data_IF_380181566186
#
_entry.id   IF_380181566186
#
_cell.length_a   1.000
_cell.length_b   1.000
_cell.length_c   1.000
_cell.angle_alpha   90.00
_cell.angle_beta   90.00
_cell.angle_gamma   90.00
#
_symmetry.space_group_name_H-M   'P 1'
#
loop_
_entity.id
_entity.type
_entity.pdbx_description
1 polymer ?
#
# COMPACT_ATOMS: atom_id res chain seq x y z
N UNK A 1 -31.61 -40.74 -17.73
CA UNK A 1 -32.45 -39.65 -17.32
C UNK A 1 -31.64 -38.75 -16.26
N UNK A 2 -30.38 -38.54 -16.16
CA UNK A 2 -29.35 -37.35 -15.53
C UNK A 2 -29.72 -36.17 -14.80
N UNK A 3 -30.94 -35.54 -15.34
CA UNK A 3 -31.44 -34.45 -15.10
C UNK A 3 -32.20 -33.84 -13.72
N UNK A 4 -32.55 -35.01 -13.33
CA UNK A 4 -33.44 -34.89 -12.33
C UNK A 4 -32.46 -34.50 -10.78
N UNK A 5 -31.91 -34.84 -11.01
CA UNK A 5 -30.34 -35.14 -9.55
C UNK A 5 -30.16 -33.59 -9.32
N UNK A 6 -29.86 -32.30 -10.69
CA UNK A 6 -29.55 -30.88 -10.59
C UNK A 6 -30.26 -30.15 -9.87
N UNK A 7 -31.53 -30.36 -10.05
CA UNK A 7 -32.84 -29.55 -9.80
C UNK A 7 -32.43 -29.12 -8.45
N UNK A 8 -32.19 -30.36 -6.73
CA UNK A 8 -32.09 -30.25 -5.95
C UNK A 8 -30.58 -28.83 -5.66
N UNK A 9 -30.22 -29.35 -6.14
CA UNK A 9 -28.76 -28.65 -5.83
C UNK A 9 -28.34 -27.27 -6.42
N UNK A 10 -29.40 -26.90 -7.41
CA UNK A 10 -29.57 -25.68 -7.59
C UNK A 10 -30.63 -24.48 -7.11
N UNK A 11 -31.42 -25.26 -6.44
CA UNK A 11 -32.19 -25.00 -5.45
C UNK A 11 -31.35 -24.79 -3.49
N UNK A 12 -30.71 -25.99 -3.46
CA UNK A 12 -29.94 -24.73 -2.47
C UNK A 12 -28.89 -24.51 -2.68
N UNK A 13 -28.03 -24.38 -3.93
CA UNK A 13 -27.18 -23.04 -3.81
C UNK A 13 -27.91 -21.89 -4.20
N UNK A 14 -29.27 -21.18 -4.81
CA UNK A 14 -29.99 -20.51 -4.53
C UNK A 14 -30.40 -20.03 -3.27
N UNK A 15 -30.58 -20.86 -1.97
CA UNK A 15 -30.71 -20.76 -0.31
C UNK A 15 -29.53 -20.04 -0.16
N UNK A 16 -28.42 -20.87 -0.38
CA UNK A 16 -26.86 -20.23 0.12
C UNK A 16 -26.74 -18.80 -0.20
N UNK A 17 -27.37 -18.96 -1.48
CA UNK A 17 -26.97 -17.05 -2.39
C UNK A 17 -27.47 -16.22 -1.37
N UNK A 18 -29.04 -16.46 -1.34
CA UNK A 18 -30.09 -15.30 -0.52
C UNK A 18 -29.21 -15.26 1.14
N UNK A 19 -29.38 -16.23 1.54
CA UNK A 19 -28.50 -15.88 3.08
C UNK A 19 -27.45 -15.41 2.75
N UNK A 20 -26.18 -16.40 2.27
CA UNK A 20 -25.30 -15.62 2.43
C UNK A 20 -24.55 -13.95 1.76
N UNK A 21 -25.60 -13.37 0.63
CA UNK A 21 -25.93 -12.14 0.69
C UNK A 21 -26.61 -10.99 1.82
N UNK A 22 -27.05 -11.77 2.22
CA UNK A 22 -27.86 -10.92 3.84
C UNK A 22 -26.61 -11.09 4.42
N UNK A 23 -26.02 -11.67 5.26
CA UNK A 23 -24.52 -12.32 5.69
C UNK A 23 -23.71 -11.27 5.43
N UNK A 24 -23.23 -11.20 4.59
CA UNK A 24 -22.13 -10.19 3.33
C UNK A 24 -22.87 -8.68 4.06
N UNK A 25 -24.06 -8.41 4.01
CA UNK A 25 -24.29 -6.83 4.12
C UNK A 25 -24.06 -6.86 5.62
N UNK A 26 -24.97 -7.84 6.84
CA UNK A 26 -24.21 -7.76 7.84
C UNK A 26 -22.64 -7.57 8.50
N UNK A 27 -21.82 -8.26 7.33
CA UNK A 27 -20.63 -8.10 8.33
C UNK A 27 -19.92 -6.99 7.55
N UNK A 28 -20.32 -6.32 6.56
CA UNK A 28 -19.81 -5.07 5.86
C UNK A 28 -20.00 -4.09 6.57
N UNK A 29 -21.38 -3.37 7.15
CA UNK A 29 -21.71 -2.91 8.39
C UNK A 29 -20.98 -2.85 9.49
N UNK A 30 -20.89 -4.51 10.42
CA UNK A 30 -20.18 -4.52 11.41
C UNK A 30 -18.37 -3.88 10.86
N UNK A 31 -17.89 -4.24 10.16
CA UNK A 31 -16.62 -3.41 9.50
C UNK A 31 -16.40 -2.28 9.50
N UNK A 32 -17.65 -1.51 9.30
CA UNK A 32 -17.40 0.07 8.29
C UNK A 32 -17.25 0.70 10.38
N UNK A 33 -18.23 -0.03 10.82
CA UNK A 33 -18.31 0.38 12.72
C UNK A 33 -17.39 0.49 13.12
N UNK A 34 -16.11 -0.74 13.00
CA UNK A 34 -15.16 -0.68 13.56
C UNK A 34 -14.24 -0.49 12.69
N UNK A 35 -14.12 0.15 11.75
CA UNK A 35 -13.01 1.27 11.09
C UNK A 35 -13.10 2.37 11.06
N UNK A 36 -14.09 2.77 11.48
CA UNK A 36 -14.65 4.59 11.93
C UNK A 36 -14.43 4.78 13.41
N UNK A 37 -14.58 3.35 14.36
CA UNK A 37 -14.29 3.19 15.72
C UNK A 37 -12.45 3.52 15.91
N UNK A 38 -11.75 2.84 15.09
CA UNK A 38 -10.23 2.97 14.98
C UNK A 38 -10.13 4.29 14.96
N UNK A 39 -10.78 5.39 14.26
CA UNK A 39 -10.36 7.16 13.29
C UNK A 39 -9.05 6.82 13.14
N UNK A 40 -8.65 5.87 12.09
CA UNK A 40 -7.45 6.04 11.20
C UNK A 40 -7.32 7.21 10.33
N UNK A 41 -8.64 7.98 10.41
CA UNK A 41 -8.26 9.26 9.79
C UNK A 41 -7.77 10.29 10.14
N UNK A 42 -7.76 10.12 11.69
CA UNK A 42 -6.81 11.26 12.33
C UNK A 42 -5.30 10.84 12.01
N UNK A 43 -5.22 9.16 12.34
CA UNK A 43 -4.01 9.54 12.70
C UNK A 43 -3.14 9.64 10.57
N UNK A 44 -3.78 9.55 9.59
CA UNK A 44 -4.11 9.58 8.37
C UNK A 44 -3.14 11.64 8.32
N UNK A 45 -4.76 12.08 8.58
CA UNK A 45 -4.07 13.37 8.44
C UNK A 45 -2.66 14.41 8.99
N UNK A 46 -2.48 13.67 10.49
CA UNK A 46 -1.83 13.87 11.21
C UNK A 46 -0.02 13.62 10.24
N UNK A 47 -0.11 12.98 9.33
CA UNK A 47 0.81 12.57 8.39
C UNK A 47 1.26 13.11 6.75
N UNK A 48 0.18 13.84 6.80
CA UNK A 48 0.53 15.15 5.14
C UNK A 48 0.08 14.22 4.23
N UNK A 49 -0.60 13.31 4.09
CA UNK A 49 -0.38 12.27 3.18
C UNK A 49 -2.04 12.63 2.31
N UNK A 50 -3.01 12.71 3.17
CA UNK A 50 -4.30 13.23 2.98
C UNK A 50 -3.74 14.49 1.99
N UNK A 51 -3.39 15.69 2.47
CA UNK A 51 -3.38 16.75 1.77
C UNK A 51 -2.77 16.89 0.33
N UNK A 52 -1.85 16.24 0.23
CA UNK A 52 -1.30 15.25 -1.41
C UNK A 52 -2.55 15.07 -2.19
N UNK A 53 -3.68 14.40 -1.70
CA UNK A 53 -4.26 13.21 -2.22
C UNK A 53 -5.93 14.49 -2.39
N UNK A 54 -6.17 15.33 -1.50
CA UNK A 54 -7.05 16.23 -1.39
C UNK A 54 -7.00 17.06 -2.48
N UNK A 55 -5.82 17.35 -2.82
CA UNK A 55 -5.61 18.73 -4.22
C UNK A 55 -5.87 17.69 -5.37
N UNK A 56 -6.41 16.71 -5.25
CA UNK A 56 -7.09 15.61 -6.69
C UNK A 56 -8.36 15.76 -6.69
N UNK A 57 -8.89 16.46 -5.54
CA UNK A 57 -10.43 16.76 -5.41
C UNK A 57 -10.95 15.15 -5.14
N UNK A 58 -9.93 14.09 -4.74
CA UNK A 58 -10.44 13.27 -4.06
C UNK A 58 -10.29 13.09 -2.83
N UNK A 59 -11.99 12.93 -1.99
CA UNK A 59 -12.55 12.60 -0.81
C UNK A 59 -12.11 11.51 -0.41
N UNK A 60 -10.89 10.91 0.32
CA UNK A 60 -10.83 9.41 0.45
C UNK A 60 -11.31 8.92 2.13
N UNK A 61 -12.48 8.76 1.66
CA UNK A 61 -12.84 7.92 3.41
C UNK A 61 -12.66 6.83 3.38
N UNK A 62 -11.01 6.73 4.07
CA UNK A 62 -10.72 5.03 4.67
C UNK A 62 -11.82 4.08 4.79
N UNK A 63 -12.90 4.25 6.19
CA UNK A 63 -13.48 3.46 6.55
C UNK A 63 -14.59 2.92 5.90
N UNK A 64 -14.86 3.98 4.09
CA UNK A 64 -15.87 3.79 3.54
C UNK A 64 -15.15 2.50 2.61
N UNK A 65 -13.90 3.06 2.02
CA UNK A 65 -13.25 1.68 0.95
C UNK A 65 -12.87 0.76 1.83
N UNK A 66 -12.15 0.49 2.84
CA UNK A 66 -12.28 -1.16 3.97
C UNK A 66 -13.48 -1.32 3.93
N UNK A 67 -15.33 -0.50 4.11
CA UNK A 67 -16.45 -1.65 4.20
C UNK A 67 -16.59 -2.23 3.07
N UNK A 68 -15.82 -1.91 1.55
CA UNK A 68 -16.16 -2.20 0.31
C UNK A 68 -15.24 -2.65 0.13
N UNK A 69 -14.12 -3.29 0.38
CA UNK A 69 -13.30 -4.48 0.54
C UNK A 69 -13.91 -5.67 1.18
N UNK A 70 -13.99 -5.09 2.24
CA UNK A 70 -14.63 -6.45 3.10
C UNK A 70 -16.02 -6.90 2.29
N UNK A 71 -17.33 -6.11 2.35
CA UNK A 71 -18.12 -6.76 1.00
C UNK A 71 -18.20 -7.27 0.52
N UNK A 72 -17.12 -6.96 -0.64
CA UNK A 72 -16.83 -7.76 -1.78
C UNK A 72 -15.97 -9.06 -1.61
N UNK A 73 -15.21 -9.08 -0.27
CA UNK A 73 -14.78 -10.64 -0.18
C UNK A 73 -15.67 -11.39 0.48
N UNK A 74 -16.63 -11.21 1.49
CA UNK A 74 -17.61 -11.82 1.44
C UNK A 74 -18.37 -12.50 0.55
N UNK A 75 -18.81 -11.56 -0.39
CA UNK A 75 -19.77 -11.99 -1.63
C UNK A 75 -18.78 -13.48 -2.14
N UNK A 76 -17.22 -12.55 -2.46
CA UNK A 76 -15.98 -13.95 -3.33
C UNK A 76 -16.51 -15.17 -2.27
N UNK A 77 -17.07 -15.24 -0.94
CA UNK A 77 -16.85 -16.56 -0.36
C UNK A 77 -18.35 -16.84 -0.11
N UNK A 78 -19.21 -16.28 -0.54
CA UNK A 78 -20.61 -16.79 -0.61
C UNK A 78 -20.69 -17.44 -2.18
N UNK A 79 -19.60 -17.27 -3.45
CA UNK A 79 -19.74 -17.42 -4.72
C UNK A 79 -19.33 -19.25 -4.14
N UNK A 80 -18.18 -18.79 -3.44
CA UNK A 80 -17.26 -20.09 -2.85
C UNK A 80 -18.21 -21.10 -2.46
N UNK A 81 -18.89 -20.87 -1.40
CA UNK A 81 -20.22 -21.43 -0.89
C UNK A 81 -21.12 -22.05 -1.56
N UNK A 82 -21.60 -21.34 -2.66
CA UNK A 82 -22.42 -21.86 -3.78
C UNK A 82 -21.70 -22.92 -4.63
N UNK A 83 -20.73 -23.01 -5.24
CA UNK A 83 -19.40 -23.57 -6.36
C UNK A 83 -19.75 -24.89 -5.38
N UNK A 84 -19.60 -24.88 -4.21
CA UNK A 84 -19.19 -25.81 -3.17
C UNK A 84 -20.72 -27.01 -3.14
N UNK A 85 -21.88 -25.84 -3.29
CA UNK A 85 -23.21 -26.76 -3.06
C UNK A 85 -23.69 -27.34 -4.61
N UNK A 86 -23.09 -26.54 -5.35
CA UNK A 86 -23.15 -27.18 -6.96
C UNK A 86 -22.29 -28.58 -7.62
N UNK A 87 -21.53 -29.04 -5.97
CA UNK A 87 -20.23 -29.95 -6.48
C UNK A 87 -19.37 -29.41 -7.35
N UNK A 88 -18.50 -28.25 -7.32
CA UNK A 88 -18.21 -27.65 -8.42
C UNK A 88 -16.30 -27.48 -7.73
N UNK A 89 -16.37 -28.50 -7.09
CA UNK A 89 -15.15 -28.71 -6.08
C UNK A 89 -13.56 -28.09 -5.87
N UNK A 90 -13.67 -28.64 -7.68
CA UNK A 90 -12.15 -28.15 -7.98
C UNK A 90 -12.09 -26.43 -8.18
N UNK A 91 -13.01 -25.88 -8.42
CA UNK A 91 -13.57 -24.34 -8.78
C UNK A 91 -13.39 -23.83 -7.38
N UNK A 92 -14.07 -24.19 -6.50
CA UNK A 92 -14.39 -24.16 -4.95
C UNK A 92 -13.36 -23.84 -4.53
N UNK A 93 -12.19 -25.13 -4.53
CA UNK A 93 -11.23 -25.17 -3.53
C UNK A 93 -9.87 -23.85 -3.71
N UNK A 94 -9.97 -23.48 -5.62
CA UNK A 94 -9.20 -22.79 -5.93
C UNK A 94 -9.69 -21.07 -5.58
N UNK A 95 -10.39 -20.94 -5.79
CA UNK A 95 -11.12 -19.57 -4.91
C UNK A 95 -10.98 -19.38 -3.81
N UNK A 96 -11.09 -20.62 -2.75
CA UNK A 96 -10.97 -20.79 -1.35
C UNK A 96 -10.01 -20.68 -0.73
N UNK A 97 -8.90 -21.30 -1.44
CA UNK A 97 -7.31 -20.87 -1.56
C UNK A 97 -6.92 -18.92 -1.37
N UNK A 98 -7.37 -18.87 -2.87
CA UNK A 98 -7.55 -17.28 -2.80
C UNK A 98 -7.83 -16.51 -1.56
N UNK A 99 -9.41 -16.60 -1.08
CA UNK A 99 -9.94 -15.81 -0.07
C UNK A 99 -8.53 -15.96 1.46
N UNK A 100 -8.39 -17.18 1.63
CA UNK A 100 -7.05 -17.45 2.57
C UNK A 100 -5.91 -16.64 2.44
N UNK A 101 -5.57 -16.44 1.45
CA UNK A 101 -4.32 -15.50 1.31
C UNK A 101 -4.42 -14.40 1.42
N UNK A 102 -6.07 -13.79 1.16
CA UNK A 102 -6.24 -12.27 1.59
C UNK A 102 -5.87 -12.01 2.87
N UNK A 103 -6.20 -12.71 3.87
CA UNK A 103 -6.19 -11.85 5.24
C UNK A 103 -4.58 -11.88 5.65
N UNK A 104 -3.97 -12.76 5.26
CA UNK A 104 -2.24 -12.68 5.50
C UNK A 104 -2.11 -11.46 4.90
N UNK A 105 -2.28 -11.14 3.38
CA UNK A 105 -1.71 -10.05 3.03
C UNK A 105 -1.99 -8.59 3.77
N UNK A 106 -3.20 -8.30 4.54
CA UNK A 106 -3.82 -7.43 5.38
C UNK A 106 -2.86 -7.28 6.53
N UNK A 107 -2.68 -8.72 7.36
CA UNK A 107 -1.97 -8.72 7.94
C UNK A 107 -0.36 -8.10 7.98
N UNK A 108 -0.04 -8.23 6.84
CA UNK A 108 1.52 -8.08 6.12
C UNK A 108 1.85 -6.47 6.49
N UNK A 109 0.62 -6.03 5.43
CA UNK A 109 0.19 -4.48 5.41
C UNK A 109 0.11 -3.99 6.91
N UNK A 110 -0.23 -4.45 7.78
CA UNK A 110 -1.00 -3.91 8.80
C UNK A 110 0.69 -3.87 9.48
N UNK A 111 1.26 -4.84 9.94
CA UNK A 111 2.44 -5.02 10.84
C UNK A 111 3.29 -3.96 9.74
N UNK A 112 3.40 -3.98 8.48
CA UNK A 112 4.33 -2.52 7.72
C UNK A 112 3.79 -1.60 8.16
N UNK A 113 2.77 -0.95 8.31
CA UNK A 113 2.39 0.29 8.84
C UNK A 113 2.55 0.80 10.02
N UNK A 114 2.76 -0.49 10.92
CA UNK A 114 2.82 -0.17 12.26
C UNK A 114 4.28 0.15 12.67
N UNK A 115 4.79 -0.74 12.07
CA UNK A 115 6.65 -0.56 11.81
C UNK A 115 7.11 0.64 11.27
N UNK A 116 6.43 1.16 10.23
CA UNK A 116 6.87 2.89 10.00
C UNK A 116 6.41 3.58 10.87
N UNK A 117 5.36 3.61 11.39
CA UNK A 117 5.03 4.24 12.41
C UNK A 117 5.55 4.58 13.97
N UNK A 118 6.01 3.18 14.42
CA UNK A 118 6.72 2.94 15.20
C UNK A 118 8.16 3.22 15.17
N UNK A 119 8.94 3.03 13.93
CA UNK A 119 10.25 3.28 13.47
C UNK A 119 10.38 5.09 13.76
N UNK A 120 8.93 5.71 13.34
CA UNK A 120 9.57 6.91 13.22
C UNK A 120 9.60 7.92 15.00
N UNK A 121 9.07 7.48 15.92
CA UNK A 121 8.92 7.35 17.08
C UNK A 121 10.37 7.52 17.36
N UNK A 122 10.74 6.34 16.81
CA UNK A 122 12.06 6.17 17.69
C UNK A 122 13.03 6.89 16.87
N UNK A 123 12.95 7.41 15.56
CA UNK A 123 14.10 8.03 14.68
C UNK A 123 13.94 9.47 14.97
N UNK A 124 12.78 10.35 15.61
CA UNK A 124 12.83 11.68 16.54
C UNK A 124 13.97 11.82 17.25
N UNK A 125 14.17 10.60 18.11
CA UNK A 125 15.04 10.48 19.52
C UNK A 125 16.53 10.17 18.85
N UNK A 126 17.27 9.85 17.53
CA UNK A 126 18.63 9.64 17.21
C UNK A 126 19.22 9.75 16.38
N UNK A 127 17.76 9.76 14.75
CA UNK A 127 18.17 9.01 13.63
C UNK A 127 17.78 10.32 12.70
N UNK A 128 17.45 11.38 13.09
CA UNK A 128 17.61 13.16 12.80
C UNK A 128 18.75 12.90 11.66
N UNK A 129 20.32 12.42 12.53
CA UNK A 129 21.43 12.80 12.14
C UNK A 129 21.95 11.90 10.98
N UNK A 130 21.04 10.90 10.55
CA UNK A 130 21.89 9.89 9.12
C UNK A 130 21.33 10.29 7.82
N UNK A 131 20.09 11.45 7.75
CA UNK A 131 19.35 11.26 6.09
C UNK A 131 20.32 12.70 5.68
N UNK A 132 20.89 13.11 6.74
CA UNK A 132 21.74 14.36 5.84
C UNK A 132 23.34 13.97 5.28
N UNK A 133 23.72 12.37 5.29
CA UNK A 133 24.89 12.18 5.17
C UNK A 133 24.80 11.23 4.21
N UNK A 134 23.61 10.52 3.66
CA UNK A 134 23.59 10.23 1.72
C UNK A 134 23.32 10.98 1.18
N UNK A 135 22.72 12.46 0.97
CA UNK A 135 22.28 13.71 -0.09
C UNK A 135 23.74 14.35 -0.18
N UNK A 136 24.52 14.31 1.11
CA UNK A 136 25.74 15.22 1.35
C UNK A 136 26.87 14.64 0.45
N UNK A 137 26.91 13.08 0.72
CA UNK A 137 28.00 12.51 -0.58
C UNK A 137 27.89 12.52 -2.03
N UNK A 138 26.67 12.42 -2.33
CA UNK A 138 26.19 12.24 -3.75
C UNK A 138 27.02 13.82 -4.26
N UNK A 139 26.61 15.24 -3.75
CA UNK A 139 27.18 16.55 -3.85
C UNK A 139 28.34 16.46 -4.31
N UNK A 140 29.35 15.86 -3.44
CA UNK A 140 30.30 15.44 -3.04
C UNK A 140 31.49 15.05 -4.44
N UNK A 141 30.56 14.12 -4.60
CA UNK A 141 31.25 13.26 -6.07
C UNK A 141 31.00 14.16 -7.17
N UNK A 142 29.83 14.88 -7.52
CA UNK A 142 29.58 15.97 -9.01
C UNK A 142 30.70 16.88 -8.86
N UNK A 143 30.94 17.58 -8.04
CA UNK A 143 31.48 18.88 -7.58
C UNK A 143 33.26 18.36 -7.49
N UNK A 144 33.51 17.02 -7.56
CA UNK A 144 35.20 16.15 -7.36
C UNK A 144 35.50 16.17 -8.75
N UNK A 145 34.88 15.83 -9.82
CA UNK A 145 35.65 15.32 -11.22
C UNK A 145 35.43 16.46 -12.08
N UNK A 146 34.75 17.20 -12.28
CA UNK A 146 34.84 18.65 -13.46
C UNK A 146 35.63 19.62 -12.80
N UNK A 147 35.96 19.26 -11.61
CA UNK A 147 37.33 20.93 -11.07
C UNK A 147 38.66 20.49 -11.61
N UNK A 148 39.19 19.26 -11.77
CA UNK A 148 40.36 18.67 -11.95
C UNK A 148 40.72 18.30 -13.15
N UNK A 149 39.81 18.22 -14.15
CA UNK A 149 40.41 17.56 -15.51
C UNK A 149 40.09 19.04 -16.30
N UNK A 150 39.35 19.66 -16.07
CA UNK A 150 39.25 21.03 -16.98
C UNK A 150 40.82 22.10 -16.43
N UNK A 151 41.28 22.14 -15.11
CA UNK A 151 42.13 23.52 -14.87
C UNK A 151 43.53 22.62 -15.16
N UNK A 152 43.97 21.45 -15.57
CA UNK A 152 45.40 20.92 -15.48
C UNK A 152 45.30 20.51 -16.99
N UNK A 153 44.47 20.17 -17.78
CA UNK A 153 44.73 20.82 -19.20
C UNK A 153 44.41 21.63 -20.39
N UNK A 154 44.27 22.78 -19.26
CA UNK A 154 44.34 24.03 -19.90
C UNK A 154 45.38 25.01 -19.60
N UNK A 155 46.40 24.94 -18.66
CA UNK A 155 47.36 25.15 -18.33
C UNK A 155 48.74 24.98 -19.03
N UNK A 156 48.52 23.51 -19.86
CA UNK A 156 49.41 22.88 -20.35
C UNK A 156 49.92 23.42 -22.08
N UNK A 157 48.65 24.56 -22.44
CA UNK A 157 48.46 24.98 -23.71
C UNK A 157 49.10 26.40 -24.08
N UNK A 158 49.66 27.01 -23.13
CA UNK A 158 49.85 28.25 -23.30
C UNK A 158 48.88 29.94 -23.82
N UNK A 159 48.09 29.60 -22.81
CA UNK A 159 47.23 30.80 -22.60
C UNK A 159 47.25 31.87 -21.65
N UNK A 160 47.88 32.93 -21.55
CA UNK A 160 48.15 33.46 -20.73
C UNK A 160 46.56 34.42 -20.37
N UNK A 161 45.84 33.80 -19.17
CA UNK A 161 45.15 34.73 -18.55
C UNK A 161 44.59 34.55 -17.23
N UNK A 162 44.94 35.42 -16.26
CA UNK A 162 43.94 35.52 -15.19
C UNK A 162 44.48 34.86 -13.86
N UNK A 163 45.30 34.77 -12.70
CA UNK A 163 45.62 34.85 -11.89
C UNK A 163 44.26 35.79 -10.84
N UNK A 164 42.81 35.71 -11.20
CA UNK A 164 42.07 35.94 -9.93
C UNK A 164 41.12 35.60 -9.69
N UNK A 165 40.78 34.22 -10.14
CA UNK A 165 40.10 33.49 -8.63
C UNK A 165 40.40 32.21 -7.91
N UNK A 166 41.45 32.46 -7.43
CA UNK A 166 41.88 31.30 -6.50
C UNK A 166 42.11 32.34 -5.34
N UNK A 167 41.24 32.54 -4.70
CA UNK A 167 41.10 32.71 -3.17
C UNK A 167 40.53 31.47 -2.34
N UNK A 168 41.56 31.49 -1.84
CA UNK A 168 41.36 30.57 -0.97
C UNK A 168 40.81 31.23 0.91
N UNK A 169 39.24 30.75 0.62
CA UNK A 169 38.79 31.53 2.34
C UNK A 169 39.49 30.64 2.73
N UNK A 170 39.81 30.97 3.89
CA UNK A 170 40.94 30.61 5.02
C UNK A 170 40.43 28.47 5.85
#
# INVERSE_FOLDING_TARGET
MRFINYLPEILGALIVLIIGLILADWLARLARTLAEAIRLDQLLQKTGAIEQIKTLGIELNFAKTISWIVRWFVIIAVWVAVLNVLHLEKVGDILAGLLAYLPNVITAVIILAVGLLGGNWLGTHHFSSCHGFAVTQLRRWHAGELGSLGCNHFCLLGGTQSARSCNPIN
#
